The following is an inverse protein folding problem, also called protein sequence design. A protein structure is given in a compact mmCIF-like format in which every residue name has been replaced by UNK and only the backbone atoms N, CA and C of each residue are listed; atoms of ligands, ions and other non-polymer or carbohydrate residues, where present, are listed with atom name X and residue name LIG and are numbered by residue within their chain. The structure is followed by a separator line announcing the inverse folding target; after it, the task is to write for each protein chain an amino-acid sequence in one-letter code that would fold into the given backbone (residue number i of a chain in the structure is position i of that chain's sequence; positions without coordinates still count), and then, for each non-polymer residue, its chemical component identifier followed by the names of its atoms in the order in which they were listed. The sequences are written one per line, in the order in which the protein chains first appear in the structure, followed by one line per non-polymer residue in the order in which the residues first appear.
data_IF_279201434918
#
_entry.id   IF_279201434918
#
_cell.length_a   1.000
_cell.length_b   1.000
_cell.length_c   1.000
_cell.angle_alpha   90.00
_cell.angle_beta   90.00
_cell.angle_gamma   90.00
#
_symmetry.space_group_name_H-M   'P 1'
#
loop_
_entity.id
_entity.type
_entity.pdbx_description
1 polymer ?
#
# COMPACT_ATOMS: atom_id res chain seq x y z
N UNK A 1 -8.26 2.07 1.36
CA UNK A 1 -8.00 2.66 1.18
C UNK A 1 -7.52 4.00 -0.14
N UNK A 2 -6.81 5.02 0.25
CA UNK A 2 -6.41 6.27 -0.55
C UNK A 2 -5.33 6.41 -0.41
N UNK A 3 -4.62 6.45 -1.89
CA UNK A 3 -2.89 7.19 -1.76
C UNK A 3 -2.86 8.44 -2.72
N UNK A 4 -2.28 9.55 -2.50
CA UNK A 4 -2.09 10.41 -3.11
C UNK A 4 -1.15 10.54 -4.12
N UNK A 5 -1.89 10.62 -5.66
CA UNK A 5 -1.15 11.17 -6.36
C UNK A 5 -0.96 12.06 -7.18
N UNK A 6 -0.19 12.45 -8.41
CA UNK A 6 -0.10 13.50 -9.18
C UNK A 6 -0.80 14.60 -9.45
N UNK A 7 -2.03 13.97 -9.53
CA UNK A 7 -3.43 14.10 -10.11
C UNK A 7 -4.61 14.56 -9.16
N UNK A 8 -4.48 14.27 -7.25
CA UNK A 8 -4.93 14.15 -6.88
C UNK A 8 -5.02 12.41 -5.79
N UNK A 9 -6.10 12.63 -4.91
CA UNK A 9 -6.29 11.06 -4.07
C UNK A 9 -7.03 10.42 -4.79
N UNK A 10 -6.22 8.68 -4.90
CA UNK A 10 -6.87 8.00 -5.80
C UNK A 10 -7.11 6.79 -4.72
N UNK A 11 -8.15 5.94 -5.04
CA UNK A 11 -8.74 5.09 -4.11
C UNK A 11 -7.71 3.81 -4.58
N UNK A 12 -7.16 2.56 -3.71
CA UNK A 12 -6.34 1.70 -3.87
C UNK A 12 -6.92 0.86 -3.10
N UNK A 13 -7.27 -0.85 -4.01
CA UNK A 13 -7.53 -2.29 -3.17
C UNK A 13 -6.26 -2.59 -2.94
N UNK A 14 -6.50 -3.26 -1.38
CA UNK A 14 -5.08 -3.93 -1.36
C UNK A 14 -5.85 -5.43 -1.00
N UNK A 15 -5.68 -6.24 -1.92
CA UNK A 15 -5.61 -8.17 -1.87
C UNK A 15 -5.73 -8.49 -0.39
N UNK A 16 -6.48 -8.77 0.77
CA UNK A 16 -6.18 -10.00 1.39
C UNK A 16 -5.01 -11.09 1.52
N UNK A 17 -3.82 -11.43 2.18
CA UNK A 17 -3.18 -11.99 2.43
C UNK A 17 -1.59 -11.19 1.44
N UNK A 18 -1.53 -9.81 1.16
CA UNK A 18 -0.32 -8.99 0.54
C UNK A 18 0.39 -8.90 1.33
N UNK A 19 1.86 -8.80 0.47
CA UNK A 19 2.94 -9.03 1.69
C UNK A 19 3.96 -7.68 1.83
N UNK A 20 4.67 -7.40 2.82
CA UNK A 20 5.43 -6.18 3.12
C UNK A 20 6.26 -6.20 2.20
N UNK A 21 6.56 -5.20 1.34
CA UNK A 21 7.35 -4.70 -0.06
C UNK A 21 6.64 -5.37 -1.37
N UNK A 22 5.24 -5.61 -1.37
CA UNK A 22 4.42 -6.02 -2.01
C UNK A 22 4.30 -4.52 -3.07
N UNK A 23 4.37 -4.80 -4.45
CA UNK A 23 4.23 -3.16 -5.13
C UNK A 23 2.89 -3.28 -6.10
N UNK A 24 1.91 -2.41 -5.80
CA UNK A 24 0.85 -2.00 -6.69
C UNK A 24 1.26 -0.80 -7.57
N UNK A 25 0.63 -1.46 -8.90
CA UNK A 25 0.74 -0.66 -10.33
C UNK A 25 -0.46 0.54 -10.28
N UNK A 26 -0.37 1.52 -10.48
CA UNK A 26 -1.41 2.20 -10.75
C UNK A 26 -1.08 3.12 -11.90
N UNK A 27 -1.69 2.37 -13.23
CA UNK A 27 -1.87 2.71 -14.26
C UNK A 27 -2.03 4.54 -14.67
N UNK A 28 -1.27 4.97 -15.30
CA UNK A 28 -1.15 6.55 -15.83
C UNK A 28 -1.07 7.19 -14.71
N UNK A 29 -0.95 6.80 -13.69
CA UNK A 29 -1.01 7.98 -13.10
C UNK A 29 0.49 8.28 -12.45
N UNK A 30 1.14 8.45 -12.99
CA UNK A 30 2.67 9.28 -13.17
C UNK A 30 2.72 10.03 -13.27
N UNK A 31 4.19 10.96 -13.95
CA UNK A 31 4.22 12.07 -14.57
C UNK A 31 4.47 12.46 -15.53
N UNK A 32 3.35 13.30 -16.09
CA UNK A 32 3.26 13.19 -17.61
C UNK A 32 4.80 13.42 -18.40
N UNK A 33 4.54 12.77 -19.70
CA UNK A 33 5.82 12.86 -20.34
C UNK A 33 6.09 14.19 -20.72
N UNK A 34 7.73 14.49 -20.42
CA UNK A 34 7.98 15.98 -20.94
C UNK A 34 8.63 16.52 -22.47
N UNK A 35 8.77 15.23 -23.41
CA UNK A 35 8.96 15.54 -24.45
C UNK A 35 7.62 14.76 -25.44
N UNK A 36 6.85 14.26 -25.36
CA UNK A 36 5.78 13.44 -25.87
C UNK A 36 4.39 13.06 -25.09
N UNK A 37 3.70 12.53 -25.62
CA UNK A 37 2.42 12.48 -25.52
C UNK A 37 2.32 11.15 -24.28
N UNK A 38 1.48 11.48 -23.86
CA UNK A 38 1.17 10.14 -22.41
C UNK A 38 1.67 10.60 -21.02
N UNK A 39 1.46 9.51 -19.96
CA UNK A 39 1.94 9.40 -18.64
C UNK A 39 2.58 8.36 -18.21
N UNK A 40 3.13 8.36 -17.46
CA UNK A 40 4.03 7.12 -16.59
C UNK A 40 3.34 6.47 -15.98
N UNK A 41 3.04 5.71 -14.98
CA UNK A 41 2.53 4.94 -13.69
C UNK A 41 3.21 5.01 -12.47
N UNK A 42 2.48 5.66 -11.38
CA UNK A 42 3.07 5.46 -10.08
C UNK A 42 3.27 4.02 -9.30
N UNK A 43 4.18 3.39 -8.59
CA UNK A 43 4.23 2.52 -8.60
C UNK A 43 4.24 2.63 -6.97
N UNK A 44 3.05 1.59 -6.10
CA UNK A 44 3.29 2.42 -4.43
C UNK A 44 3.69 0.83 -4.15
N UNK A 45 4.85 1.24 -2.73
CA UNK A 45 5.26 -0.04 -2.03
C UNK A 45 4.20 -0.13 -0.50
N UNK A 46 3.83 -1.64 -0.55
CA UNK A 46 3.00 -1.40 0.76
C UNK A 46 4.26 -1.85 1.77
N UNK A 47 4.05 -0.65 2.81
CA UNK A 47 5.41 -0.90 4.42
C UNK A 47 4.31 -1.24 5.05
N UNK A 48 4.33 -2.45 6.31
CA UNK A 48 3.69 -3.06 7.50
C UNK A 48 4.75 -2.71 8.51
N UNK A 49 3.79 -1.55 9.78
CA UNK A 49 3.98 -1.21 10.51
C UNK A 49 3.92 -2.02 11.65
N UNK A 50 4.57 -2.59 12.19
CA UNK A 50 4.44 -3.15 13.20
C UNK A 50 4.56 -2.56 14.81
N UNK A 51 3.48 -2.92 15.43
CA UNK A 51 3.10 -1.98 16.35
C UNK A 51 3.65 -2.31 17.91
N UNK A 52 4.42 -1.21 18.55
CA UNK A 52 5.34 -1.57 19.54
C UNK A 52 4.48 -1.87 20.77
N UNK A 53 3.93 -1.56 21.25
CA UNK A 53 2.68 -1.34 22.81
C UNK A 53 1.40 -2.33 22.15
N UNK A 54 1.01 -3.47 22.99
CA UNK A 54 0.26 -4.48 22.54
C UNK A 54 -0.71 -4.38 23.91
N UNK A 55 -2.32 -4.21 23.46
CA UNK A 55 -2.84 -4.94 25.13
C UNK A 55 -2.88 -6.10 25.47
N UNK A 56 -2.92 -6.66 26.40
CA UNK A 56 -3.49 -7.61 27.04
C UNK A 56 -4.11 -8.65 25.92
N UNK A 57 -5.33 -8.51 25.40
CA UNK A 57 -6.55 -9.32 24.65
C UNK A 57 -5.56 -9.57 22.86
N UNK A 58 -4.61 -8.12 22.36
CA UNK A 58 -3.82 -8.16 21.07
C UNK A 58 -2.81 -9.41 21.44
N UNK A 59 -2.32 -9.77 22.56
CA UNK A 59 -1.37 -10.22 22.25
C UNK A 59 -1.62 -11.82 22.60
N UNK A 60 -2.92 -12.02 23.11
CA UNK A 60 -3.62 -13.50 23.47
C UNK A 60 -4.39 -13.54 21.96
N UNK A 61 -4.51 -13.09 21.02
CA UNK A 61 -5.02 -13.33 19.59
C UNK A 61 -3.69 -13.92 18.88
N UNK A 62 -2.39 -13.11 18.90
CA UNK A 62 -1.33 -13.18 18.08
C UNK A 62 -1.17 -14.80 18.69
N UNK A 63 -1.05 -15.28 19.94
CA UNK A 63 -0.60 -16.34 20.29
C UNK A 63 -1.17 -17.63 19.76
N UNK A 64 -2.82 -17.40 19.85
CA UNK A 64 -3.72 -18.19 19.06
C UNK A 64 -3.50 -18.36 17.53
N UNK A 65 -3.00 -17.44 16.86
CA UNK A 65 -2.52 -17.58 15.08
C UNK A 65 -1.04 -17.87 15.55
N UNK A 66 -0.28 -18.38 16.23
CA UNK A 66 0.84 -19.33 16.00
C UNK A 66 0.85 -20.49 16.19
N UNK A 67 -0.52 -21.35 16.72
CA UNK A 67 -0.42 -22.45 16.73
C UNK A 67 -1.67 -22.95 15.73
#
# INVERSE_FOLDING_TARGET
MSVETVDGGEKINIPPGSQPGEQIRLKGKGVPSVNGYGRGDQVVTLKIEIPRHLSAKQKDLLKQFES
#
